data_IF_608000076980
#
_entry.id   IF_608000076980
#
_cell.length_a   1.000
_cell.length_b   1.000
_cell.length_c   1.000
_cell.angle_alpha   90.00
_cell.angle_beta   90.00
_cell.angle_gamma   90.00
#
_symmetry.space_group_name_H-M   'P 1'
#
loop_
_entity.id
_entity.type
_entity.pdbx_description
1 polymer ?
#
# COMPACT_ATOMS: atom_id res chain seq x y z
N UNK A 1 22.83 9.48 15.70
CA UNK A 1 23.15 11.08 15.35
C UNK A 1 22.33 10.58 14.18
N UNK A 2 22.22 9.40 13.14
CA UNK A 2 21.64 9.83 11.63
C UNK A 2 20.47 9.38 11.84
N UNK A 3 19.82 9.12 13.07
CA UNK A 3 18.07 8.71 13.57
C UNK A 3 17.48 10.14 13.83
N UNK A 4 18.01 11.06 14.16
CA UNK A 4 17.69 12.59 14.83
C UNK A 4 17.50 13.36 13.61
N UNK A 5 18.36 13.08 12.54
CA UNK A 5 18.55 13.91 11.08
C UNK A 5 17.14 14.48 11.08
N UNK A 6 16.66 16.13 10.72
CA UNK A 6 15.74 16.47 10.24
C UNK A 6 15.48 16.34 9.25
N UNK A 7 16.17 16.43 7.81
CA UNK A 7 16.20 15.92 6.12
C UNK A 7 17.14 15.59 6.14
N UNK A 8 16.70 14.59 4.98
CA UNK A 8 17.92 13.63 3.79
C UNK A 8 19.15 14.43 3.66
N UNK A 9 19.35 16.03 3.37
CA UNK A 9 20.62 16.30 3.30
C UNK A 9 21.65 15.97 4.55
N UNK A 10 21.09 16.40 5.45
CA UNK A 10 21.38 16.26 7.21
C UNK A 10 22.25 14.93 7.46
N UNK A 11 21.28 14.01 6.96
CA UNK A 11 21.72 12.36 6.66
C UNK A 11 22.62 12.00 5.67
N UNK A 12 22.88 12.29 4.55
CA UNK A 12 24.09 12.54 3.70
C UNK A 12 25.05 13.03 4.13
N UNK A 13 24.87 14.03 4.72
CA UNK A 13 26.17 14.57 4.99
C UNK A 13 27.29 13.94 6.66
N UNK A 14 26.05 13.46 7.24
CA UNK A 14 26.62 13.11 8.17
C UNK A 14 26.79 10.99 7.88
N UNK A 15 26.03 10.40 7.27
CA UNK A 15 27.07 9.67 6.38
C UNK A 15 28.39 9.65 5.65
N UNK A 16 28.48 11.06 4.95
CA UNK A 16 29.18 11.15 4.43
C UNK A 16 30.99 11.42 5.22
N UNK A 17 30.44 12.08 6.30
CA UNK A 17 31.57 12.36 7.56
C UNK A 17 32.12 11.13 8.35
N UNK A 18 30.83 10.23 8.54
CA UNK A 18 31.20 8.84 9.38
C UNK A 18 31.52 8.42 8.59
N UNK A 19 31.96 7.80 7.26
CA UNK A 19 31.68 6.47 6.17
C UNK A 19 32.53 5.53 6.37
N UNK A 20 33.85 5.71 7.32
CA UNK A 20 34.95 4.63 7.92
C UNK A 20 33.97 3.94 9.27
N UNK A 21 33.39 4.79 10.05
CA UNK A 21 32.37 4.22 11.11
C UNK A 21 31.25 3.23 10.74
N UNK A 22 30.90 3.47 9.57
CA UNK A 22 29.49 2.92 9.51
C UNK A 22 29.37 1.49 9.35
N UNK A 23 28.52 0.56 10.19
CA UNK A 23 28.60 -0.76 9.74
C UNK A 23 26.96 -0.87 9.06
N UNK A 24 26.60 -2.08 8.68
CA UNK A 24 25.64 -2.78 7.72
C UNK A 24 24.20 -1.93 8.71
N UNK A 25 23.93 -1.91 10.12
CA UNK A 25 22.92 -1.01 10.64
C UNK A 25 23.07 -0.17 10.51
N UNK A 26 23.63 0.89 10.19
CA UNK A 26 24.00 2.33 10.40
C UNK A 26 23.76 2.31 8.88
N UNK A 27 24.32 2.00 7.37
CA UNK A 27 24.07 2.39 6.58
C UNK A 27 22.33 1.70 5.91
N UNK A 28 22.00 0.82 6.82
CA UNK A 28 20.28 0.08 6.11
C UNK A 28 19.76 1.24 7.05
N UNK A 29 20.12 2.31 7.69
CA UNK A 29 19.16 3.38 8.35
C UNK A 29 19.61 4.18 8.17
N UNK A 30 20.42 4.96 7.50
CA UNK A 30 20.39 6.32 7.06
C UNK A 30 19.49 6.07 5.67
N UNK A 31 19.94 5.10 4.43
CA UNK A 31 19.10 4.95 3.86
C UNK A 31 17.34 4.95 4.18
N UNK A 32 17.03 4.06 5.10
CA UNK A 32 15.77 4.63 5.49
C UNK A 32 15.00 5.88 6.09
N UNK A 33 16.60 6.87 6.62
CA UNK A 33 15.81 7.77 7.02
C UNK A 33 15.91 8.75 5.80
N UNK A 34 16.80 8.53 4.51
CA UNK A 34 16.45 9.14 3.65
C UNK A 34 15.52 8.96 2.93
N UNK A 35 15.16 7.75 2.92
CA UNK A 35 13.29 7.61 2.23
C UNK A 35 12.26 7.91 3.02
N UNK A 36 12.53 8.36 4.43
CA UNK A 36 11.14 8.93 5.49
C UNK A 36 11.25 10.43 4.38
N UNK A 37 12.32 11.35 4.76
CA UNK A 37 12.30 12.32 4.43
C UNK A 37 12.15 12.65 2.86
N UNK A 38 12.04 11.88 1.72
CA UNK A 38 11.49 12.29 0.66
C UNK A 38 10.25 11.86 0.11
N UNK A 39 9.55 10.80 1.43
CA UNK A 39 8.28 10.02 0.89
C UNK A 39 7.46 10.87 0.11
N UNK A 40 7.00 11.97 0.95
CA UNK A 40 5.95 12.95 0.71
C UNK A 40 6.37 14.51 -0.69
N UNK A 41 7.72 14.48 -0.55
CA UNK A 41 8.02 15.61 -1.41
C UNK A 41 8.72 14.89 -2.58
N UNK A 42 8.09 15.29 -3.73
CA UNK A 42 8.66 14.55 -5.33
C UNK A 42 9.92 15.50 -5.49
N UNK A 43 9.88 16.96 -5.74
CA UNK A 43 11.38 17.64 -5.55
C UNK A 43 12.54 16.90 -5.29
N UNK A 44 12.19 17.05 -3.60
CA UNK A 44 12.67 16.63 -2.99
C UNK A 44 13.85 15.08 -3.48
N UNK A 45 13.12 14.20 -3.71
CA UNK A 45 13.01 12.54 -3.98
C UNK A 45 13.98 13.24 -5.55
N UNK A 46 13.34 13.82 -5.79
CA UNK A 46 14.13 13.60 -7.77
C UNK A 46 15.61 14.50 -7.43
N UNK A 47 15.64 15.61 -6.66
CA UNK A 47 16.72 16.64 -5.99
C UNK A 47 18.04 14.70 -5.42
N UNK A 48 17.10 14.35 -4.62
CA UNK A 48 18.09 13.38 -3.44
C UNK A 48 18.35 12.12 -4.47
N UNK A 49 18.14 11.93 -6.00
CA UNK A 49 18.29 10.52 -6.42
C UNK A 49 19.65 11.11 -7.53
N UNK A 50 19.83 12.36 -7.78
CA UNK A 50 20.85 12.61 -8.18
C UNK A 50 21.71 13.16 -7.58
N UNK A 51 21.91 13.03 -6.23
CA UNK A 51 23.20 13.96 -5.32
C UNK A 51 24.10 12.31 -5.27
N UNK A 52 25.67 13.09 -5.76
CA UNK A 52 26.43 12.13 -5.18
C UNK A 52 26.68 11.56 -4.23
N UNK A 53 26.13 12.02 -2.64
CA UNK A 53 26.25 11.71 -1.86
C UNK A 53 25.57 10.49 -1.51
N UNK A 54 24.35 10.55 -2.01
CA UNK A 54 23.20 9.33 -2.36
C UNK A 54 23.50 7.70 -2.84
N UNK A 55 24.31 8.44 -3.82
CA UNK A 55 25.07 7.59 -5.02
C UNK A 55 26.36 6.34 -3.57
N UNK A 56 26.87 7.48 -3.42
CA UNK A 56 27.81 6.99 -2.60
C UNK A 56 27.23 6.19 -1.58
N UNK A 57 26.20 6.46 -0.62
CA UNK A 57 25.31 5.79 0.48
C UNK A 57 24.41 4.18 -0.60
N UNK A 58 24.40 4.20 -1.66
CA UNK A 58 23.98 3.03 -2.31
C UNK A 58 25.11 2.33 -2.73
N UNK A 59 26.21 2.61 -2.88
CA UNK A 59 27.75 1.80 -2.78
C UNK A 59 28.11 1.55 -1.04
N UNK A 60 27.74 2.12 -0.58
CA UNK A 60 28.01 1.49 1.00
C UNK A 60 27.12 0.41 1.07
N UNK A 61 25.72 0.64 0.90
CA UNK A 61 24.21 -0.64 1.29
C UNK A 61 24.46 -1.77 0.26
N UNK A 62 25.48 -1.65 -0.99
CA UNK A 62 25.81 -2.46 -1.66
C UNK A 62 26.78 -3.77 -0.98
N UNK A 63 28.15 -2.99 -0.91
CA UNK A 63 29.33 -3.52 0.12
C UNK A 63 28.87 -4.13 1.28
N UNK A 64 28.02 -3.79 2.66
CA UNK A 64 27.65 -4.06 3.78
C UNK A 64 26.47 -4.62 3.26
N UNK A 65 25.84 -5.31 1.86
CA UNK A 65 24.54 -5.97 2.02
C UNK A 65 25.08 -7.58 2.64
N UNK A 66 26.24 -8.39 2.57
CA UNK A 66 26.76 -9.74 3.06
C UNK A 66 26.51 -9.48 4.48
N UNK A 67 26.23 -8.67 5.32
CA UNK A 67 26.33 -8.68 6.83
C UNK A 67 24.88 -7.50 6.94
N UNK A 68 24.15 -7.44 5.87
CA UNK A 68 22.78 -6.84 6.84
C UNK A 68 21.91 -7.99 7.31
N UNK A 69 21.46 -7.67 9.04
CA UNK A 69 20.83 -8.40 9.48
C UNK A 69 18.87 -8.24 9.37
N UNK A 70 18.29 -9.19 9.76
CA UNK A 70 17.13 -9.48 9.07
C UNK A 70 16.21 -7.82 8.73
N UNK A 71 16.18 -7.42 10.20
CA UNK A 71 15.75 -5.95 10.18
C UNK A 71 16.23 -4.85 9.02
N UNK A 72 18.19 -4.60 9.03
CA UNK A 72 18.24 -4.06 8.23
C UNK A 72 17.88 -4.30 6.40
N UNK A 73 17.93 -5.62 6.12
CA UNK A 73 17.53 -6.13 5.26
C UNK A 73 15.79 -5.72 4.43
N UNK A 74 14.70 -5.75 5.83
CA UNK A 74 13.68 -5.19 5.42
C UNK A 74 13.45 -3.51 5.85
N UNK A 75 14.18 -2.90 5.85
CA UNK A 75 14.24 -1.35 6.48
C UNK A 75 15.14 -0.37 4.67
N UNK A 76 15.82 -1.55 3.91
CA UNK A 76 16.37 -1.24 2.86
C UNK A 76 15.37 -1.59 1.88
N UNK A 77 14.72 -2.72 1.81
CA UNK A 77 14.21 -2.93 1.13
C UNK A 77 12.56 -2.03 0.93
N UNK A 78 12.41 -1.48 2.47
CA UNK A 78 11.02 -0.89 2.35
C UNK A 78 11.77 0.63 1.92
N UNK A 79 12.83 1.29 1.98
CA UNK A 79 13.47 2.53 1.46
C UNK A 79 13.64 2.37 0.17
N UNK A 80 13.77 1.55 -0.47
CA UNK A 80 13.53 1.72 -1.87
C UNK A 80 12.21 1.24 -2.51
N UNK A 81 11.23 0.79 -2.34
CA UNK A 81 10.47 0.58 -2.28
C UNK A 81 9.36 1.99 -2.01
N UNK A 82 9.72 2.62 -1.20
CA UNK A 82 9.15 4.10 -0.41
C UNK A 82 9.86 5.07 -1.33
N UNK A 83 10.88 4.73 -1.79
CA UNK A 83 11.47 5.75 -3.20
C UNK A 83 11.21 5.68 -4.27
N UNK A 84 10.49 4.45 -4.56
CA UNK A 84 10.12 4.16 -5.45
C UNK A 84 11.57 3.90 -7.13
N UNK A 85 12.70 3.46 -6.13
CA UNK A 85 13.92 3.26 -7.04
C UNK A 85 14.79 1.75 -6.36
N UNK A 86 14.61 1.02 -7.44
CA UNK A 86 15.12 -0.57 -7.32
C UNK A 86 16.85 -0.55 -8.27
N UNK A 87 17.75 0.21 -7.67
CA UNK A 87 18.80 0.28 -8.48
C UNK A 87 19.18 -1.32 -9.59
N UNK A 88 19.38 -1.68 -10.57
CA UNK A 88 19.70 -3.21 -10.86
C UNK A 88 20.89 -3.92 -10.26
N UNK A 89 21.62 -2.90 -9.32
CA UNK A 89 23.18 -3.61 -8.66
C UNK A 89 22.39 -3.88 -7.31
N UNK A 90 21.17 -3.70 -7.03
CA UNK A 90 20.79 -4.40 -5.60
C UNK A 90 20.18 -5.74 -5.58
N UNK A 91 19.54 -5.82 -6.77
CA UNK A 91 18.75 -6.57 -7.27
C UNK A 91 19.45 -8.25 -6.30
N UNK A 92 20.70 -8.48 -6.55
CA UNK A 92 21.31 -9.75 -6.76
C UNK A 92 21.76 -9.59 -5.07
N UNK A 93 22.14 -8.54 -4.65
CA UNK A 93 22.48 -8.35 -3.36
C UNK A 93 21.49 -9.07 -2.47
N UNK A 94 20.51 -8.07 -2.37
CA UNK A 94 19.25 -7.81 -1.79
C UNK A 94 18.18 -8.93 -1.39
N UNK A 95 18.04 -9.78 -2.85
CA UNK A 95 17.80 -11.12 -2.91
C UNK A 95 18.00 -12.18 -1.47
N UNK A 96 19.67 -11.99 -2.58
CA UNK A 96 20.46 -13.02 -1.63
C UNK A 96 20.31 -12.80 -0.35
N UNK A 97 20.55 -11.72 0.44
CA UNK A 97 20.25 -11.86 1.61
C UNK A 97 18.56 -12.43 2.35
N UNK A 98 17.84 -12.00 1.26
CA UNK A 98 16.66 -12.12 1.85
C UNK A 98 16.47 -13.98 1.96
N UNK A 99 16.88 -14.70 0.61
CA UNK A 99 17.10 -16.19 1.01
C UNK A 99 17.93 -16.47 2.12
N UNK A 100 19.14 -15.75 2.54
CA UNK A 100 19.74 -16.34 3.42
C UNK A 100 19.08 -16.09 4.95
N UNK A 101 18.26 -15.14 5.12
CA UNK A 101 17.74 -15.28 6.55
C UNK A 101 16.20 -15.60 6.37
N UNK A 102 15.59 -15.93 5.41
CA UNK A 102 15.13 -17.10 4.92
C UNK A 102 15.46 -18.40 5.51
N UNK A 103 15.82 -18.59 4.85
CA UNK A 103 16.70 -20.09 5.44
C UNK A 103 17.23 -20.78 7.06
N UNK A 104 17.37 -19.47 7.45
CA UNK A 104 17.37 -19.36 8.78
C UNK A 104 16.31 -19.06 9.83
N UNK A 105 15.16 -18.86 9.15
CA UNK A 105 14.28 -18.94 9.77
C UNK A 105 14.21 -17.51 10.72
N UNK A 106 14.76 -16.46 10.28
CA UNK A 106 15.74 -15.46 11.16
C UNK A 106 14.65 -14.26 10.97
N UNK A 107 13.63 -14.21 10.24
CA UNK A 107 12.86 -13.14 9.74
C UNK A 107 11.40 -13.01 10.85
N UNK A 108 10.80 -11.85 11.44
CA UNK A 108 9.38 -11.57 12.19
C UNK A 108 8.95 -11.00 11.44
N UNK A 109 7.72 -11.43 12.37
CA UNK A 109 6.32 -10.89 11.21
C UNK A 109 6.52 -9.48 10.50
N UNK A 110 6.91 -8.62 11.19
CA UNK A 110 7.27 -7.51 10.76
C UNK A 110 7.52 -7.57 8.90
N UNK A 111 8.95 -8.46 9.24
CA UNK A 111 10.03 -8.06 8.27
C UNK A 111 9.37 -8.87 7.19
N UNK A 112 8.84 -9.72 6.94
CA UNK A 112 8.25 -10.62 6.46
C UNK A 112 7.21 -9.86 5.12
N UNK A 113 6.31 -9.27 5.95
CA UNK A 113 5.01 -8.16 5.68
C UNK A 113 5.68 -7.33 5.29
N UNK A 114 6.52 -6.61 5.33
CA UNK A 114 7.74 -5.25 5.04
C UNK A 114 7.84 -5.64 3.29
N UNK A 115 8.72 -7.18 3.46
CA UNK A 115 9.39 -7.21 2.28
C UNK A 115 8.59 -7.84 1.30
N UNK A 116 7.24 -8.50 1.65
CA UNK A 116 6.36 -8.71 0.79
C UNK A 116 5.49 -7.35 0.20
N UNK A 117 5.55 -6.47 0.98
CA UNK A 117 5.32 -4.79 0.56
C UNK A 117 5.97 -4.31 -0.04
N UNK A 118 7.17 -4.30 -0.18
CA UNK A 118 8.24 -3.78 -0.93
C UNK A 118 8.17 -4.49 -2.22
N UNK A 119 8.48 -5.67 -2.42
CA UNK A 119 8.28 -6.91 -3.41
C UNK A 119 6.89 -6.21 -4.72
N UNK A 120 6.08 -6.19 -4.01
CA UNK A 120 4.38 -5.77 -4.48
C UNK A 120 5.10 -4.06 -5.45
N UNK A 121 5.46 -3.27 -4.50
CA UNK A 121 5.58 -2.05 -5.03
C UNK A 121 6.78 -1.98 -5.64
N UNK A 122 7.92 -2.80 -5.99
CA UNK A 122 8.82 -2.35 -6.90
C UNK A 122 8.61 -3.73 -8.21
N UNK A 123 7.48 -4.23 -8.16
CA UNK A 123 7.02 -5.32 -9.46
C UNK A 123 8.32 -6.25 -8.88
N UNK A 124 8.48 -6.52 -8.31
CA UNK A 124 9.89 -7.72 -8.00
C UNK A 124 8.95 -8.92 -7.88
N UNK A 125 8.93 -9.73 -8.31
CA UNK A 125 7.91 -11.47 -8.11
C UNK A 125 9.00 -12.59 -7.95
N UNK A 126 9.96 -12.43 -7.15
CA UNK A 126 10.83 -13.22 -6.81
C UNK A 126 10.16 -14.94 -6.15
N UNK A 127 9.56 -15.52 -7.34
CA UNK A 127 8.55 -16.83 -6.87
C UNK A 127 9.16 -17.96 -6.07
N UNK A 128 10.47 -18.15 -5.93
CA UNK A 128 11.07 -19.17 -4.92
C UNK A 128 11.05 -18.42 -3.70
N UNK A 129 11.51 -16.91 -3.66
CA UNK A 129 11.52 -16.58 -2.47
C UNK A 129 10.09 -15.98 -1.70
N UNK A 130 9.11 -16.13 -2.47
CA UNK A 130 7.56 -16.11 -1.94
C UNK A 130 6.77 -17.00 -1.34
N UNK A 131 7.37 -18.12 -1.90
CA UNK A 131 7.13 -19.94 -1.21
C UNK A 131 7.69 -19.83 -0.04
N UNK A 132 9.42 -19.40 -0.16
CA UNK A 132 9.40 -19.17 1.42
C UNK A 132 9.27 -18.37 2.57
N UNK A 133 8.83 -17.23 1.93
CA UNK A 133 8.29 -16.42 2.63
C UNK A 133 6.83 -16.89 3.21
N UNK A 134 5.69 -17.53 2.47
CA UNK A 134 5.19 -18.58 2.59
C UNK A 134 4.82 -18.99 3.73
N UNK A 135 5.60 -19.71 3.65
CA UNK A 135 6.48 -21.18 4.46
C UNK A 135 6.74 -20.68 6.08
N UNK A 136 7.64 -19.57 6.45
CA UNK A 136 7.79 -19.24 7.39
C UNK A 136 6.66 -17.78 8.50
N UNK A 137 6.22 -17.66 7.23
CA UNK A 137 4.68 -16.54 8.14
C UNK A 137 3.79 -17.59 7.85
N UNK A 138 3.69 -18.87 7.49
CA UNK A 138 2.71 -19.73 8.05
C UNK A 138 3.01 -20.18 9.39
N UNK A 139 4.31 -20.67 9.98
CA UNK A 139 4.95 -20.80 11.42
C UNK A 139 4.70 -20.14 12.46
N UNK A 140 4.70 -18.25 11.55
CA UNK A 140 4.43 -16.90 12.73
C UNK A 140 2.90 -16.56 12.67
N UNK A 141 2.06 -17.29 12.76
CA UNK A 141 0.57 -16.76 11.71
C UNK A 141 -0.17 -16.00 12.99
N UNK A 142 0.24 -16.55 14.09
CA UNK A 142 -0.60 -16.30 15.29
C UNK A 142 0.13 -14.92 16.15
N UNK A 143 1.65 -14.60 15.48
CA UNK A 143 2.39 -13.34 15.91
C UNK A 143 2.08 -12.02 15.01
N UNK A 144 1.00 -12.30 13.82
CA UNK A 144 0.96 -11.29 13.23
C UNK A 144 -0.08 -10.69 13.69
N UNK A 145 -0.16 -8.88 13.53
CA UNK A 145 -0.66 -7.95 13.68
C UNK A 145 -1.81 -7.68 12.60
N UNK A 146 -3.02 -6.67 12.31
CA UNK A 146 -3.25 -6.31 11.82
C UNK A 146 -2.71 -5.92 10.41
N UNK A 147 -1.66 -4.73 10.60
CA UNK A 147 -0.96 -3.95 9.49
C UNK A 147 0.16 -5.09 8.91
N UNK A 148 0.54 -5.88 9.45
CA UNK A 148 1.25 -7.08 9.05
C UNK A 148 0.52 -8.46 7.99
N UNK A 149 -0.82 -8.53 8.14
CA UNK A 149 -1.37 -9.06 7.31
C UNK A 149 -2.07 -8.33 6.09
N UNK A 150 -2.46 -7.24 6.57
CA UNK A 150 -2.54 -6.13 5.45
C UNK A 150 -2.03 -6.23 4.48
N UNK A 151 -0.37 -6.16 4.84
CA UNK A 151 0.52 -5.87 4.16
C UNK A 151 1.30 -7.15 2.94
N UNK A 152 0.69 -8.41 3.44
CA UNK A 152 0.67 -10.12 3.33
C UNK A 152 -0.14 -9.56 2.02
N UNK A 153 -1.21 -9.81 2.54
CA UNK A 153 -2.49 -10.05 1.73
C UNK A 153 -2.53 -8.99 0.07
N UNK A 154 -2.25 -7.80 0.67
CA UNK A 154 -2.13 -6.85 -0.28
C UNK A 154 -1.13 -6.87 -1.60
N UNK A 155 0.43 -7.59 -0.68
CA UNK A 155 1.29 -7.25 -1.52
C UNK A 155 1.54 -8.79 -2.46
N UNK A 156 0.84 -9.74 -1.81
CA UNK A 156 0.64 -10.90 -2.65
C UNK A 156 -0.61 -10.87 -3.73
N UNK A 157 -1.41 -9.91 -3.67
CA UNK A 157 -2.26 -9.78 -4.40
C UNK A 157 -1.67 -8.84 -5.46
N UNK A 158 -1.26 -7.77 -5.19
CA UNK A 158 -0.44 -6.79 -6.24
C UNK A 158 0.96 -7.47 -6.94
N UNK A 159 1.26 -8.42 -6.28
CA UNK A 159 2.19 -9.28 -7.43
C UNK A 159 1.31 -10.72 -8.14
N UNK A 160 0.03 -11.08 -8.12
CA UNK A 160 -0.53 -11.79 -8.07
C UNK A 160 0.06 -13.17 -7.92
N UNK A 161 0.17 -13.39 -6.65
CA UNK A 161 0.81 -14.62 -6.39
C UNK A 161 0.25 -15.40 -5.64
N UNK A 162 -0.65 -16.25 -5.86
CA UNK A 162 -1.68 -17.36 -5.23
C UNK A 162 -0.83 -18.10 -4.04
N UNK A 163 -0.53 -17.46 -2.76
CA UNK A 163 -0.18 -18.22 -1.16
C UNK A 163 -1.09 -19.35 -0.81
N UNK A 164 -1.76 -20.37 -1.16
CA UNK A 164 -2.21 -20.96 -1.25
C UNK A 164 -2.75 -21.79 0.05
N UNK A 165 -1.70 -21.81 0.81
CA UNK A 165 -1.51 -22.93 2.13
C UNK A 165 -1.44 -21.56 3.16
N UNK A 166 -0.98 -20.27 2.77
CA UNK A 166 -1.04 -19.26 3.70
C UNK A 166 -2.31 -18.29 3.75
N UNK A 167 -3.38 -18.53 2.94
CA UNK A 167 -4.08 -17.60 3.05
C UNK A 167 -5.50 -18.19 3.85
N UNK A 168 -5.70 -18.96 4.15
CA UNK A 168 -6.73 -19.66 4.95
C UNK A 168 -6.47 -18.69 6.30
N UNK A 169 -5.42 -19.11 6.63
CA UNK A 169 -4.79 -19.16 8.08
C UNK A 169 -4.44 -17.24 8.10
N UNK A 170 -4.16 -16.56 7.49
CA UNK A 170 -4.51 -15.21 7.31
C UNK A 170 -5.43 -14.77 7.61
N UNK A 171 -6.61 -14.98 6.47
CA UNK A 171 -8.07 -14.81 6.40
C UNK A 171 -8.57 -15.10 8.10
N UNK A 172 -8.24 -16.32 8.78
CA UNK A 172 -8.63 -16.72 9.97
C UNK A 172 -8.16 -15.83 10.86
N UNK A 173 -7.09 -14.88 10.83
CA UNK A 173 -6.16 -14.35 12.06
C UNK A 173 -6.45 -12.88 11.66
N UNK A 174 -6.81 -12.45 10.64
CA UNK A 174 -8.01 -10.94 10.71
C UNK A 174 -9.04 -11.24 11.18
N UNK A 175 -9.67 -11.98 11.40
CA UNK A 175 -11.32 -12.30 11.53
C UNK A 175 -11.85 -12.72 13.09
N UNK A 176 -9.85 -12.72 13.66
CA UNK A 176 -9.95 -13.14 14.83
C UNK A 176 -10.30 -12.12 15.89
N UNK A 177 -11.42 -12.80 16.83
CA UNK A 177 -11.12 -11.09 17.95
C UNK A 177 -10.24 -10.14 18.22
N UNK A 178 -10.50 -8.70 18.18
CA UNK A 178 -10.01 -7.91 18.31
C UNK A 178 -8.50 -7.39 17.01
N UNK A 179 -8.53 -7.90 16.55
CA UNK A 179 -7.49 -8.21 15.33
C UNK A 179 -7.87 -6.59 14.00
N UNK A 180 -9.12 -7.31 13.56
CA UNK A 180 -9.80 -6.18 13.05
C UNK A 180 -10.37 -5.00 13.03
N UNK A 181 -10.57 -4.75 14.38
CA UNK A 181 -10.93 -3.81 15.75
C UNK A 181 -9.99 -2.77 15.80
N UNK A 182 -9.03 -3.24 15.91
CA UNK A 182 -7.73 -2.34 15.15
C UNK A 182 -7.22 -1.78 14.00
N UNK A 183 -7.81 -1.86 13.08
CA UNK A 183 -7.34 -1.73 11.76
C UNK A 183 -7.51 -0.39 11.04
N UNK A 184 -6.63 0.34 10.55
CA UNK A 184 -6.69 1.75 9.89
C UNK A 184 -7.60 1.35 8.71
N UNK A 185 -8.06 2.64 8.47
CA UNK A 185 -9.12 2.34 6.42
C UNK A 185 -8.39 2.29 5.89
N UNK A 186 -6.65 2.33 5.43
CA UNK A 186 -6.01 1.98 4.49
C UNK A 186 -5.87 0.44 4.91
N UNK A 187 -5.82 -0.05 5.96
CA UNK A 187 -5.79 -1.48 6.43
C UNK A 187 -7.07 -2.48 5.69
N UNK A 188 -8.08 -1.78 5.79
CA UNK A 188 -8.93 -2.29 5.73
C UNK A 188 -9.48 -2.15 3.79
N UNK A 189 -8.97 -1.10 3.31
CA UNK A 189 -9.36 -0.93 1.81
C UNK A 189 -8.35 -2.53 1.20
N UNK A 190 -7.08 -2.66 1.74
CA UNK A 190 -6.73 -3.30 1.64
C UNK A 190 -6.42 -4.58 1.32
N UNK A 191 -7.49 -5.09 2.34
CA UNK A 191 -7.83 -6.42 2.89
C UNK A 191 -9.06 -6.47 1.58
N UNK A 192 -9.98 -5.49 1.51
CA UNK A 192 -11.32 -5.70 0.54
C UNK A 192 -10.17 -5.79 -1.30
N UNK A 193 -9.54 -5.27 -1.22
CA UNK A 193 -8.71 -5.24 -2.07
C UNK A 193 -7.85 -6.53 -2.81
N UNK A 194 -7.42 -7.10 -1.82
CA UNK A 194 -6.67 -8.47 -1.34
C UNK A 194 -7.82 -9.63 -1.96
N UNK A 195 -8.83 -9.68 -1.37
CA UNK A 195 -9.96 -10.55 -1.33
C UNK A 195 -10.18 -10.44 -2.44
N UNK A 196 -10.44 -9.64 -3.28
CA UNK A 196 -10.95 -9.50 -4.41
C UNK A 196 -10.39 -9.86 -5.52
N UNK A 197 -9.04 -10.23 -5.26
CA UNK A 197 -8.22 -10.70 -6.09
C UNK A 197 -7.80 -11.67 -6.17
N UNK A 198 -7.53 -12.12 -4.58
CA UNK A 198 -6.71 -13.83 -4.12
C UNK A 198 -7.67 -14.23 -4.26
N UNK A 199 -9.55 -14.25 -3.41
CA UNK A 199 -10.10 -14.95 -2.59
C UNK A 199 -11.62 -15.19 -3.63
N UNK A 200 -12.25 -15.10 -2.52
CA UNK A 200 -13.84 -15.65 -3.39
C UNK A 200 -14.81 -14.92 -2.74
N UNK A 201 -16.01 -14.49 -2.86
CA UNK A 201 -17.42 -14.58 -2.31
C UNK A 201 -17.69 -15.28 -1.09
N UNK A 202 -17.76 -16.77 -1.55
CA UNK A 202 -18.28 -18.01 -0.76
C UNK A 202 -17.46 -18.20 -0.01
N UNK A 203 -15.91 -18.39 0.19
CA UNK A 203 -15.02 -18.70 0.88
C UNK A 203 -14.72 -17.54 2.03
N UNK A 204 -14.62 -16.48 1.88
CA UNK A 204 -13.80 -15.44 2.37
C UNK A 204 -15.40 -14.37 2.62
N UNK A 205 -16.53 -14.96 2.83
CA UNK A 205 -17.66 -14.45 3.52
C UNK A 205 -17.97 -13.83 4.72
N UNK A 206 -16.84 -14.61 5.61
CA UNK A 206 -16.50 -14.04 7.05
C UNK A 206 -15.65 -12.72 7.36
N UNK A 207 -15.02 -12.46 6.60
CA UNK A 207 -13.86 -11.58 6.05
C UNK A 207 -14.62 -10.28 5.25
N UNK A 208 -15.84 -10.52 4.57
CA UNK A 208 -16.08 -9.17 3.58
C UNK A 208 -17.06 -9.07 4.79
N UNK A 209 -17.46 -9.71 5.59
CA UNK A 209 -18.98 -9.31 6.23
C UNK A 209 -17.89 -8.21 7.33
N UNK A 210 -17.19 -9.16 8.37
CA UNK A 210 -15.83 -8.10 8.67
C UNK A 210 -15.24 -6.81 8.28
N UNK A 211 -15.35 -6.91 6.93
CA UNK A 211 -15.18 -5.38 6.15
C UNK A 211 -15.91 -4.48 6.04
N UNK A 212 -16.92 -5.02 5.87
CA UNK A 212 -18.32 -4.27 5.71
C UNK A 212 -18.96 -3.76 7.09
N UNK A 213 -18.92 -4.43 7.66
CA UNK A 213 -18.94 -4.05 9.50
C UNK A 213 -18.05 -2.96 9.76
N UNK A 214 -16.75 -2.84 9.57
CA UNK A 214 -15.39 -1.75 10.19
C UNK A 214 -15.80 -1.26 9.16
N UNK A 215 -15.85 -1.02 7.66
CA UNK A 215 -16.23 0.12 6.86
C UNK A 215 -17.77 1.08 7.26
N UNK A 216 -18.63 0.28 8.21
CA UNK A 216 -19.99 1.06 8.30
C UNK A 216 -19.50 2.54 9.32
N UNK A 217 -20.50 2.84 9.50
CA UNK A 217 -20.73 4.70 10.22
C UNK A 217 -20.61 3.95 11.61
N UNK A 218 -20.83 2.81 11.89
CA UNK A 218 -20.70 2.09 13.44
C UNK A 218 -19.23 1.81 13.72
N UNK A 219 -18.56 1.61 12.51
CA UNK A 219 -17.01 1.51 12.57
C UNK A 219 -16.39 2.40 12.24
N UNK A 220 -15.31 3.22 11.01
CA UNK A 220 -14.49 3.61 11.04
C UNK A 220 -15.05 4.28 10.06
N UNK A 221 -15.79 4.29 9.19
CA UNK A 221 -15.97 4.84 7.69
C UNK A 221 -16.10 6.42 8.01
N UNK A 222 -16.26 7.40 8.78
CA UNK A 222 -15.88 8.73 8.53
C UNK A 222 -14.26 9.46 8.32
N UNK A 223 -13.48 8.26 8.55
CA UNK A 223 -12.01 8.17 8.42
C UNK A 223 -11.97 7.69 7.47
N UNK A 224 -12.59 7.52 6.53
CA UNK A 224 -12.24 7.03 5.22
C UNK A 224 -11.57 7.88 3.94
N UNK A 225 -10.86 7.93 3.18
CA UNK A 225 -11.31 8.67 2.02
C UNK A 225 -11.66 8.29 1.03
N UNK A 226 -12.69 8.90 0.27
CA UNK A 226 -13.31 8.21 -1.18
C UNK A 226 -12.63 7.36 -1.90
N UNK A 227 -11.59 7.69 -1.80
CA UNK A 227 -10.66 6.36 -2.98
C UNK A 227 -10.86 5.20 -1.68
N UNK A 228 -10.75 4.73 -0.80
CA UNK A 228 -10.79 3.50 -0.09
C UNK A 228 -12.04 3.34 -0.33
N UNK A 229 -13.33 3.65 0.03
CA UNK A 229 -14.51 3.63 -0.03
C UNK A 229 -14.99 2.49 -1.27
N UNK A 230 -14.25 3.58 -2.72
CA UNK A 230 -14.50 2.84 -4.04
C UNK A 230 -13.53 1.96 -4.16
N UNK A 231 -12.73 1.57 -3.51
CA UNK A 231 -11.98 0.04 -3.46
C UNK A 231 -12.66 -0.74 -2.89
N UNK A 232 -13.47 -0.43 -2.01
CA UNK A 232 -14.16 -1.81 -1.41
C UNK A 232 -15.35 -1.91 -1.85
N UNK A 233 -16.01 -1.08 -2.76
CA UNK A 233 -17.63 -0.96 -3.75
C UNK A 233 -16.74 -1.93 -4.85
N UNK A 234 -15.61 -1.73 -5.07
CA UNK A 234 -15.03 -2.45 -6.30
C UNK A 234 -14.79 -3.83 -5.72
N UNK A 235 -14.29 -3.82 -4.91
CA UNK A 235 -14.00 -5.46 -4.32
C UNK A 235 -15.35 -5.79 -4.40
N UNK A 236 -16.51 -5.89 -3.36
CA UNK A 236 -17.42 -6.68 -3.58
C UNK A 236 -18.32 -6.74 -4.86
N UNK A 237 -18.55 -5.85 -5.63
CA UNK A 237 -18.97 -5.61 -6.95
C UNK A 237 -18.04 -6.57 -7.95
N UNK A 238 -16.49 -6.64 -8.05
CA UNK A 238 -15.72 -8.28 -8.47
C UNK A 238 -15.82 -9.68 -7.70
N UNK A 239 -15.85 -9.54 -7.08
CA UNK A 239 -16.65 -10.96 -6.07
C UNK A 239 -18.20 -11.13 -6.33
N UNK A 240 -18.77 -10.41 -6.92
CA UNK A 240 -19.98 -10.73 -7.07
C UNK A 240 -20.87 -10.78 -5.83
N UNK A 241 -20.15 -10.02 -4.74
CA UNK A 241 -20.78 -10.16 -3.11
C UNK A 241 -21.51 -8.46 -3.06
N UNK A 242 -22.54 -8.61 -1.82
CA UNK A 242 -23.49 -7.51 -1.99
C UNK A 242 -23.19 -7.02 -0.64
N UNK A 243 -22.73 -6.06 -0.19
CA UNK A 243 -22.63 -5.24 1.64
C UNK A 243 -24.21 -5.33 1.79
N UNK A 244 -24.41 -5.66 3.34
CA UNK A 244 -25.29 -5.01 3.52
C UNK A 244 -25.93 -3.91 3.10
N UNK A 245 -27.41 -4.01 2.79
CA UNK A 245 -28.01 -2.70 1.95
C UNK A 245 -28.04 -1.79 2.83
N UNK A 246 -28.06 -1.07 4.27
CA UNK A 246 -27.79 -0.04 4.92
C UNK A 246 -26.13 0.40 4.81
N UNK A 247 -25.24 -0.37 5.10
CA UNK A 247 -23.43 -0.09 4.45
C UNK A 247 -23.11 0.24 3.06
N UNK A 248 -24.04 -0.11 2.34
CA UNK A 248 -23.95 0.45 0.70
C UNK A 248 -24.66 1.87 0.71
N UNK A 249 -25.50 1.92 1.20
CA UNK A 249 -26.22 3.44 1.16
C UNK A 249 -24.84 4.22 1.78
N UNK A 250 -24.78 4.05 2.71
CA UNK A 250 -23.30 4.59 3.25
C UNK A 250 -22.20 4.40 2.77
N UNK A 251 -21.44 3.92 2.03
CA UNK A 251 -20.54 3.92 1.01
C UNK A 251 -21.05 4.88 0.01
N UNK A 252 -22.36 4.88 -0.70
CA UNK A 252 -22.48 5.66 -1.69
C UNK A 252 -22.51 6.91 -1.46
N UNK A 253 -23.48 7.67 0.19
CA UNK A 253 -23.14 8.61 0.06
C UNK A 253 -21.95 9.48 0.64
N UNK A 254 -21.35 8.78 1.26
CA UNK A 254 -19.90 9.10 1.68
C UNK A 254 -19.31 9.31 0.45
N UNK A 255 -19.54 8.30 -1.07
CA UNK A 255 -18.67 8.62 -2.02
C UNK A 255 -19.06 9.94 -3.18
N UNK A 256 -20.22 10.41 -2.90
CA UNK A 256 -20.99 10.87 -3.53
C UNK A 256 -21.14 12.31 -3.10
N UNK A 257 -21.20 12.98 -1.43
CA UNK A 257 -20.80 13.93 -0.70
C UNK A 257 -18.97 14.40 -1.24
N UNK A 258 -18.12 13.89 -1.19
CA UNK A 258 -16.99 13.85 -1.28
C UNK A 258 -16.34 14.52 -2.85
N UNK A 259 -17.29 13.43 -4.19
CA UNK A 259 -17.16 13.83 -5.69
C UNK A 259 -17.96 15.36 -5.99
N UNK A 260 -19.14 15.64 -5.01
CA UNK A 260 -19.52 16.81 -4.86
C UNK A 260 -18.74 18.04 -4.01
N UNK A 261 -17.94 17.86 -3.68
CA UNK A 261 -17.29 18.55 -2.83
C UNK A 261 -15.82 18.80 -3.62
N UNK A 262 -15.45 17.68 -3.84
CA UNK A 262 -14.19 17.54 -5.12
C UNK A 262 -14.55 16.57 -5.80
N UNK A 263 -14.33 16.54 -7.45
CA UNK A 263 -14.73 15.16 -8.06
C UNK A 263 -13.61 14.54 -8.23
N UNK A 264 -13.90 13.43 -8.10
CA UNK A 264 -13.24 12.35 -8.36
C UNK A 264 -12.37 12.24 -9.24
N UNK A 265 -10.99 11.72 -9.46
CA UNK A 265 -9.71 11.47 -10.53
C UNK A 265 -10.88 10.54 -11.73
N UNK A 266 -10.76 10.68 -12.80
CA UNK A 266 -10.88 10.19 -13.85
C UNK A 266 -11.05 8.76 -13.70
N UNK A 267 -10.32 8.07 -13.51
CA UNK A 267 -9.59 6.30 -12.86
C UNK A 267 -10.77 6.11 -11.72
N UNK A 268 -10.51 6.61 -10.84
CA UNK A 268 -11.79 6.42 -9.86
C UNK A 268 -13.32 6.45 -9.83
N UNK A 269 -13.35 7.77 -10.83
CA UNK A 269 -14.73 8.05 -10.86
C UNK A 269 -15.12 6.54 -11.87
N UNK A 270 -14.28 6.29 -13.09
CA UNK A 270 -14.49 5.07 -13.57
C UNK A 270 -14.79 3.82 -13.39
N UNK A 271 -14.10 3.24 -11.97
CA UNK A 271 -13.79 2.07 -11.06
C UNK A 271 -15.52 2.42 -10.30
N UNK A 272 -15.62 3.44 -9.71
CA UNK A 272 -16.75 4.04 -9.13
C UNK A 272 -18.27 3.18 -9.73
N UNK A 273 -18.30 3.86 -10.89
CA UNK A 273 -19.40 3.99 -12.03
C UNK A 273 -19.45 2.51 -12.49
N UNK A 274 -18.71 1.30 -12.52
CA UNK A 274 -18.50 0.25 -13.20
C UNK A 274 -19.05 -0.69 -11.65
N UNK A 275 -18.36 -0.26 -10.21
CA UNK A 275 -18.77 -0.98 -9.18
C UNK A 275 -20.14 -0.70 -8.74
N UNK A 276 -20.97 0.57 -9.10
CA UNK A 276 -22.09 0.67 -8.70
C UNK A 276 -23.14 -0.03 -9.01
N UNK A 277 -22.70 0.38 -10.76
CA UNK A 277 -23.76 -0.82 -11.69
C UNK A 277 -23.60 -2.01 -11.30
N UNK A 278 -22.66 -2.47 -10.93
CA UNK A 278 -23.00 -4.01 -10.72
C UNK A 278 -23.61 -4.48 -9.75
N UNK A 279 -23.59 -3.26 -8.71
CA UNK A 279 -23.95 -3.17 -7.44
C UNK A 279 -25.38 -2.70 -7.04
N UNK A 280 -25.97 -2.36 -8.75
CA UNK A 280 -27.80 -2.02 -8.76
C UNK A 280 -28.38 -0.37 -8.68
N UNK A 281 -26.69 0.19 -8.10
CA UNK A 281 -26.79 1.44 -7.61
C UNK A 281 -26.96 2.44 -8.72
N UNK A 282 -27.85 3.84 -8.98
CA UNK A 282 -27.24 4.80 -9.40
C UNK A 282 -26.42 5.31 -9.82
N UNK A 283 -26.02 6.45 -10.50
CA UNK A 283 -24.46 6.34 -11.59
C UNK A 283 -24.47 7.74 -12.14
N UNK A 284 -25.52 8.36 -12.52
CA UNK A 284 -25.97 9.23 -13.14
C UNK A 284 -25.43 10.65 -12.38
N UNK A 285 -24.80 10.94 -11.13
CA UNK A 285 -24.60 11.93 -10.13
C UNK A 285 -22.69 11.53 -10.37
N UNK A 286 -22.20 10.75 -10.67
CA UNK A 286 -21.44 10.65 -11.28
C UNK A 286 -20.64 11.59 -12.33
N UNK A 287 -21.48 12.00 -13.09
CA UNK A 287 -21.10 12.90 -14.34
C UNK A 287 -21.87 14.43 -13.85
N UNK A 288 -20.67 15.35 -13.38
CA UNK A 288 -21.47 16.57 -13.12
C UNK A 288 -22.27 17.19 -14.40
N UNK A 289 -23.51 18.09 -14.27
CA UNK A 289 -24.21 18.66 -15.00
C UNK A 289 -23.46 19.26 -15.82
N UNK A 290 -23.10 19.12 -17.16
CA UNK A 290 -22.69 19.96 -18.23
C UNK A 290 -23.07 21.29 -17.87
N UNK A 291 -21.82 22.28 -17.11
CA UNK A 291 -22.03 23.78 -17.67
C UNK A 291 -22.46 24.05 -19.13
N UNK A 292 -24.26 24.08 -19.48
CA UNK A 292 -23.70 24.87 -20.92
C UNK A 292 -23.17 26.36 -20.84
N UNK A 293 -22.35 26.53 -21.32
CA UNK A 293 -21.63 27.70 -21.81
C UNK A 293 -22.82 28.14 -22.38
N UNK A 294 -23.51 29.24 -21.26
CA UNK A 294 -24.32 30.35 -21.61
C UNK A 294 -23.62 31.87 -22.21
N UNK A 295 -22.67 31.27 -23.03
CA UNK A 295 -21.53 32.47 -23.21
C UNK A 295 -22.42 32.45 -25.08
N UNK A 296 -23.43 33.31 -25.58
CA UNK A 296 -24.07 33.12 -26.88
C UNK A 296 -25.68 34.16 -26.97
N UNK A 297 -26.45 34.87 -25.80
CA UNK A 297 -27.72 34.83 -26.44
C UNK A 297 -27.81 36.35 -25.82
N UNK A 298 -27.06 36.79 -25.39
CA UNK A 298 -26.74 37.88 -24.68
C UNK A 298 -26.22 39.25 -25.82
N UNK A 299 -25.43 39.10 -26.71
CA UNK A 299 -24.71 39.57 -28.09
C UNK A 299 -25.96 40.34 -28.96
N UNK A 300 -27.26 39.56 -28.93
CA UNK A 300 -27.93 39.94 -29.89
C UNK A 300 -29.16 41.18 -29.21
N UNK A 301 -28.81 41.60 -28.50
CA UNK A 301 -30.08 42.82 -27.74
C UNK A 301 -29.33 43.46 -27.82
N UNK A 302 -27.92 44.12 -27.64
CA UNK A 302 -27.54 45.25 -27.93
C UNK A 302 -27.53 46.02 -29.62
N UNK A 303 -27.85 44.97 -30.39
CA UNK A 303 -27.66 45.86 -31.55
C UNK A 303 -29.07 46.67 -32.05
N UNK A 304 -29.93 46.70 -31.57
CA UNK A 304 -31.19 47.54 -32.01
C UNK A 304 -31.84 48.59 -31.08
N UNK A 305 -31.00 49.15 -30.71
CA UNK A 305 -31.55 50.50 -30.04
C UNK A 305 -30.00 51.48 -30.48
#
# INVERSE_FOLDING_TARGET
>A
QIVKAADFDSVLTLVRQKRTELNSVNVATALHRVAIHTKRNRADRDRMLRDPRFISLLDSVQECAPECNPRSVSDVMWAFATMQHWPPTMLKPMLTQVAVHLKSSAFEPQHLSLIIWAFAILQCKPVKLLEQIEMQAMSNIDRFNMQNCANLLWGFAKLNYQADALLPGLTARVTSPGVLSESKPVEVSDLAFAVAVLGSAEKDAPLLDAIATRGSSAGILPSFTSRQVVTMLWAFARLRATPPGAILSEWVSVVRASHEAKPLLAADQRNCRRALEALGQETEWLDPPKVEEEEGAAVAAAAEA
#
